data_IF_080729902928
#
_entry.id   IF_080729902928
#
_cell.length_a   1.000
_cell.length_b   1.000
_cell.length_c   1.000
_cell.angle_alpha   90.00
_cell.angle_beta   90.00
_cell.angle_gamma   90.00
#
_symmetry.space_group_name_H-M   'P 1'
#
loop_
_entity.id
_entity.type
_entity.pdbx_description
1 polymer ?
#
# COMPACT_ATOMS: atom_id res chain seq x y z
N UNK A 1 27.51 75.83 -20.58
CA UNK A 1 26.65 76.19 -21.15
C UNK A 1 26.15 74.85 -21.63
N UNK A 2 24.13 74.60 -21.54
CA UNK A 2 23.80 73.87 -22.79
C UNK A 2 23.70 72.78 -23.61
N UNK A 3 23.37 71.74 -23.80
CA UNK A 3 21.91 70.82 -23.23
C UNK A 3 22.24 69.33 -23.91
N UNK A 4 20.97 68.50 -23.07
CA UNK A 4 20.84 67.38 -23.89
C UNK A 4 19.31 67.84 -24.08
N UNK A 5 18.62 67.50 -25.17
CA UNK A 5 17.77 65.97 -25.06
C UNK A 5 17.78 65.20 -26.10
N UNK A 6 17.16 63.84 -25.98
CA UNK A 6 15.82 62.86 -26.83
C UNK A 6 16.56 61.85 -27.95
N UNK A 7 16.06 60.82 -27.73
CA UNK A 7 15.73 59.72 -28.80
C UNK A 7 15.14 60.03 -29.11
N UNK A 8 15.02 59.25 -30.80
CA UNK A 8 13.84 58.07 -31.16
C UNK A 8 14.97 56.74 -31.22
N UNK A 9 14.55 55.43 -31.60
CA UNK A 9 12.82 54.74 -31.03
C UNK A 9 12.78 53.39 -31.53
N UNK A 10 12.16 52.68 -31.37
CA UNK A 10 12.10 51.00 -32.11
C UNK A 10 12.00 50.12 -31.73
N UNK A 11 11.06 48.64 -31.56
CA UNK A 11 11.44 47.38 -32.05
C UNK A 11 11.74 46.76 -30.22
N UNK A 12 11.05 46.97 -29.70
CA UNK A 12 10.67 45.63 -28.44
C UNK A 12 9.46 44.95 -28.78
N UNK A 13 9.51 43.86 -29.30
CA UNK A 13 8.64 42.65 -29.48
C UNK A 13 8.27 41.86 -28.52
N UNK A 14 6.99 41.55 -28.00
CA UNK A 14 6.98 40.73 -26.99
C UNK A 14 7.07 39.41 -26.93
N UNK A 15 7.83 38.80 -25.99
CA UNK A 15 8.12 37.41 -25.98
C UNK A 15 6.79 36.56 -25.15
N UNK A 16 6.16 37.38 -24.29
CA UNK A 16 5.33 36.70 -23.04
C UNK A 16 4.17 36.58 -23.22
N UNK A 17 3.39 36.85 -23.97
CA UNK A 17 2.00 36.32 -24.24
C UNK A 17 1.79 34.87 -24.70
N UNK A 18 2.57 33.87 -26.16
CA UNK A 18 2.47 33.00 -26.39
C UNK A 18 2.71 31.63 -25.28
N UNK A 19 3.58 32.02 -23.91
CA UNK A 19 3.75 31.08 -23.34
C UNK A 19 2.19 31.12 -22.33
N UNK A 20 1.41 32.15 -22.48
CA UNK A 20 0.31 31.91 -21.60
C UNK A 20 -0.85 30.94 -21.95
N UNK A 21 -1.22 31.29 -23.24
CA UNK A 21 -2.31 31.20 -24.26
C UNK A 21 -1.81 29.46 -24.12
N UNK A 22 -0.72 28.96 -24.31
CA UNK A 22 -0.36 27.38 -24.32
C UNK A 22 -0.86 26.52 -23.07
N UNK A 23 -0.83 27.08 -21.91
CA UNK A 23 -0.85 26.72 -20.54
C UNK A 23 -2.74 26.69 -20.18
N UNK A 24 -3.26 27.91 -20.55
CA UNK A 24 -4.64 27.60 -20.71
C UNK A 24 -5.13 27.35 -21.33
N UNK A 25 -5.28 26.69 -22.85
CA UNK A 25 -5.69 25.48 -23.41
C UNK A 25 -5.59 24.70 -23.10
N UNK A 26 -4.14 24.03 -22.44
CA UNK A 26 -4.01 22.15 -22.05
C UNK A 26 -4.59 22.30 -20.53
N UNK A 27 -4.78 23.76 -19.56
CA UNK A 27 -5.90 23.08 -18.91
C UNK A 27 -7.01 22.92 -18.89
N UNK A 28 -7.68 23.79 -19.47
CA UNK A 28 -9.24 23.43 -20.02
C UNK A 28 -9.41 21.90 -20.95
N UNK A 29 -8.15 21.54 -21.73
CA UNK A 29 -8.53 20.04 -22.12
C UNK A 29 -8.58 18.93 -21.17
N UNK A 30 -7.40 19.11 -20.07
CA UNK A 30 -7.16 18.48 -19.21
C UNK A 30 -8.87 18.03 -18.40
N UNK A 31 -8.98 19.58 -18.02
CA UNK A 31 -10.30 19.71 -17.26
C UNK A 31 -11.37 18.75 -17.63
N UNK A 32 -11.51 19.16 -19.12
CA UNK A 32 -12.43 18.38 -19.98
C UNK A 32 -12.95 17.12 -19.98
N UNK A 33 -11.60 16.18 -19.72
CA UNK A 33 -11.22 15.00 -19.69
C UNK A 33 -11.14 14.17 -18.03
N UNK A 34 -11.31 15.14 -17.58
CA UNK A 34 -11.06 14.70 -16.18
C UNK A 34 -12.39 14.96 -15.21
N UNK A 35 -13.83 15.30 -15.67
CA UNK A 35 -15.05 15.45 -14.79
C UNK A 35 -16.00 14.34 -14.52
N UNK A 36 -15.99 13.67 -15.65
CA UNK A 36 -17.28 12.61 -15.56
C UNK A 36 -16.99 11.46 -15.24
N UNK A 37 -15.48 11.07 -14.67
CA UNK A 37 -15.44 9.68 -13.52
C UNK A 37 -14.67 9.80 -12.60
N UNK A 38 -13.99 11.23 -12.36
CA UNK A 38 -12.58 11.28 -11.49
C UNK A 38 -13.35 11.58 -10.36
N UNK A 39 -14.42 12.66 -10.25
CA UNK A 39 -15.24 13.30 -9.11
C UNK A 39 -15.76 12.10 -8.07
N UNK A 40 -16.17 11.08 -9.42
CA UNK A 40 -16.86 9.61 -8.21
C UNK A 40 -15.58 8.73 -7.75
N UNK A 41 -14.63 8.74 -8.49
CA UNK A 41 -13.09 8.24 -8.27
C UNK A 41 -12.85 8.66 -6.93
N UNK A 42 -12.61 9.69 -6.90
CA UNK A 42 -12.07 10.64 -5.57
C UNK A 42 -13.25 10.61 -4.51
N UNK A 43 -14.64 10.63 -4.88
CA UNK A 43 -15.47 10.24 -3.89
C UNK A 43 -15.44 8.95 -3.35
N UNK A 44 -14.89 7.65 -4.36
CA UNK A 44 -14.83 5.98 -3.35
C UNK A 44 -13.86 6.27 -2.66
N UNK A 45 -12.37 6.94 -3.35
CA UNK A 45 -11.43 6.92 -2.75
C UNK A 45 -11.48 7.70 -1.17
N UNK A 46 -12.07 8.33 -0.70
CA UNK A 46 -11.95 8.92 0.61
C UNK A 46 -13.11 8.13 1.48
N UNK A 47 -13.84 7.40 0.73
CA UNK A 47 -14.89 6.61 1.84
C UNK A 47 -14.10 5.04 1.47
N UNK A 48 -13.07 5.12 1.19
CA UNK A 48 -12.55 3.27 1.26
C UNK A 48 -11.80 3.33 2.92
N UNK A 49 -12.10 1.72 3.00
CA UNK A 49 -11.50 1.08 4.53
C UNK A 49 -10.00 1.27 4.21
N UNK A 50 -9.24 2.15 5.01
CA UNK A 50 -7.50 2.26 4.73
C UNK A 50 -7.76 1.64 5.65
N UNK A 51 -8.29 1.01 7.20
CA UNK A 51 -8.09 0.18 8.01
C UNK A 51 -7.47 -1.56 7.49
N UNK A 52 -8.43 -1.83 6.79
CA UNK A 52 -8.59 -2.79 6.32
C UNK A 52 -7.51 -3.39 5.15
N UNK A 53 -7.20 -1.63 4.27
CA UNK A 53 -6.27 -1.94 2.92
C UNK A 53 -4.97 -1.75 4.02
N UNK A 54 -4.58 -1.38 4.96
CA UNK A 54 -2.99 -0.95 5.88
C UNK A 54 -2.92 -2.13 5.99
N UNK A 55 -3.53 -3.60 6.24
CA UNK A 55 -2.87 -4.52 5.96
C UNK A 55 -2.13 -4.72 7.39
N UNK A 56 -2.03 -4.16 8.44
CA UNK A 56 -1.92 -4.40 9.72
C UNK A 56 -1.39 -5.29 10.36
N UNK A 57 -2.57 -6.19 9.96
CA UNK A 57 -2.95 -6.99 10.80
C UNK A 57 -2.50 -8.36 9.72
N UNK A 58 -1.94 -8.34 8.99
CA UNK A 58 -0.93 -9.47 8.18
C UNK A 58 0.26 -9.53 9.23
N UNK A 59 0.11 -10.91 9.37
CA UNK A 59 1.58 -11.36 10.28
C UNK A 59 2.64 -11.49 9.27
N UNK A 60 3.74 -10.39 9.12
CA UNK A 60 5.35 -10.06 8.74
C UNK A 60 5.52 -11.44 8.77
N UNK A 61 6.19 -11.70 7.30
CA UNK A 61 7.28 -12.62 7.16
C UNK A 61 7.92 -13.26 8.71
N UNK A 62 8.77 -12.03 9.32
CA UNK A 62 9.72 -12.59 10.21
C UNK A 62 8.70 -12.94 11.43
N UNK A 63 7.69 -13.28 11.88
CA UNK A 63 6.90 -13.44 12.72
C UNK A 63 6.61 -15.23 12.48
N UNK A 64 6.60 -15.45 11.45
CA UNK A 64 6.40 -16.83 10.80
C UNK A 64 8.12 -17.57 10.31
N UNK A 65 8.76 -16.93 10.41
CA UNK A 65 10.20 -17.03 10.52
C UNK A 65 10.34 -17.67 11.51
N UNK A 66 10.78 -16.77 12.66
CA UNK A 66 10.54 -16.81 14.08
C UNK A 66 9.98 -18.70 14.64
N UNK A 67 8.39 -18.46 14.35
CA UNK A 67 8.11 -19.37 14.37
C UNK A 67 8.32 -21.25 13.81
N UNK A 68 8.97 -21.07 12.84
CA UNK A 68 9.84 -21.81 12.19
C UNK A 68 10.95 -22.48 12.42
N UNK A 69 11.53 -21.13 13.02
CA UNK A 69 12.84 -21.52 13.78
C UNK A 69 12.86 -22.22 14.82
N UNK A 70 12.48 -21.58 15.77
CA UNK A 70 11.78 -22.31 17.17
C UNK A 70 11.43 -23.45 16.82
N UNK A 71 10.89 -24.27 16.09
CA UNK A 71 10.33 -25.77 15.92
C UNK A 71 11.49 -26.55 15.12
N UNK A 72 12.07 -25.87 14.29
CA UNK A 72 13.51 -26.73 14.12
C UNK A 72 14.36 -26.98 15.37
N UNK A 73 14.83 -25.45 15.80
CA UNK A 73 15.56 -25.72 17.37
C UNK A 73 15.28 -26.74 17.90
N UNK A 74 14.14 -27.11 18.06
CA UNK A 74 13.04 -27.72 19.21
C UNK A 74 13.57 -29.17 19.01
N UNK A 75 13.28 -29.55 17.07
CA UNK A 75 13.67 -30.62 16.48
C UNK A 75 15.46 -31.41 16.46
N UNK A 76 15.65 -30.08 16.36
CA UNK A 76 17.31 -30.32 16.53
C UNK A 76 17.77 -30.80 18.02
N UNK A 77 16.96 -30.04 19.12
CA UNK A 77 17.68 -30.58 20.40
C UNK A 77 17.50 -32.18 20.84
N UNK A 78 15.79 -32.23 19.82
CA UNK A 78 15.01 -33.18 20.86
C UNK A 78 15.83 -34.89 19.66
N UNK A 79 16.66 -34.41 19.12
CA UNK A 79 17.43 -35.39 17.81
C UNK A 79 18.53 -35.50 18.61
N UNK A 80 19.18 -34.58 18.89
CA UNK A 80 20.45 -34.81 19.70
C UNK A 80 20.49 -35.34 20.56
N UNK A 81 19.62 -35.25 21.72
CA UNK A 81 19.33 -35.59 22.68
C UNK A 81 18.92 -37.67 22.41
N UNK A 82 18.48 -37.21 21.72
CA UNK A 82 18.21 -39.00 21.37
C UNK A 82 19.35 -39.84 20.77
N UNK A 83 20.27 -38.98 19.72
CA UNK A 83 21.50 -39.58 19.49
C UNK A 83 22.34 -39.60 20.74
N UNK A 84 22.73 -38.59 21.16
CA UNK A 84 23.31 -38.83 22.80
C UNK A 84 22.82 -39.99 23.70
N UNK A 85 21.43 -40.10 23.78
CA UNK A 85 21.16 -41.38 24.38
C UNK A 85 21.49 -42.72 24.26
N UNK A 86 21.35 -42.82 22.31
CA UNK A 86 21.92 -43.75 22.02
C UNK A 86 23.25 -43.96 22.09
N UNK A 87 23.89 -43.77 22.12
CA UNK A 87 25.24 -43.88 22.46
C UNK A 87 25.64 -43.90 23.85
N UNK A 88 25.00 -42.76 24.39
CA UNK A 88 25.00 -43.79 25.80
C UNK A 88 24.58 -45.48 26.10
N UNK A 89 23.61 -45.74 25.58
CA UNK A 89 23.52 -47.49 25.53
C UNK A 89 24.33 -48.07 24.58
N UNK A 90 24.70 -47.89 23.93
CA UNK A 90 25.76 -48.39 23.15
C UNK A 90 27.30 -48.69 24.19
N UNK A 91 27.62 -47.83 25.40
CA UNK A 91 28.62 -47.74 26.58
C UNK A 91 29.63 -46.89 26.17
N UNK A 92 29.17 -46.51 25.15
CA UNK A 92 29.96 -44.93 24.77
C UNK A 92 30.78 -44.01 26.03
N UNK A 93 29.59 -43.82 26.83
CA UNK A 93 29.47 -42.97 28.17
C UNK A 93 29.35 -43.96 29.58
N UNK A 94 29.70 -43.15 30.70
CA UNK A 94 29.89 -44.03 32.32
C UNK A 94 28.08 -44.09 32.02
N UNK A 95 27.39 -45.06 33.06
CA UNK A 95 25.97 -45.72 32.97
C UNK A 95 25.23 -44.21 33.91
N UNK A 96 25.74 -43.34 34.25
CA UNK A 96 24.95 -42.07 34.99
C UNK A 96 24.77 -41.54 33.69
N UNK A 97 25.05 -41.28 32.62
CA UNK A 97 24.95 -40.14 31.40
C UNK A 97 23.19 -40.91 31.24
N UNK A 98 22.95 -41.74 30.95
CA UNK A 98 21.82 -42.48 30.15
C UNK A 98 20.46 -41.64 30.90
N UNK A 99 20.46 -42.17 31.98
CA UNK A 99 19.66 -41.39 33.32
C UNK A 99 19.11 -40.04 32.97
N UNK A 100 20.37 -39.64 32.55
CA UNK A 100 20.36 -37.90 32.54
C UNK A 100 19.96 -37.46 30.98
N UNK A 101 20.29 -38.12 30.36
CA UNK A 101 19.96 -37.89 28.43
C UNK A 101 18.02 -37.97 28.59
N UNK A 102 17.73 -39.58 29.36
CA UNK A 102 16.13 -39.83 29.68
C UNK A 102 15.72 -39.09 29.35
N UNK A 103 15.78 -38.73 30.98
CA UNK A 103 14.93 -37.35 31.86
C UNK A 103 14.63 -36.35 30.70
N UNK A 104 15.86 -35.70 30.16
CA UNK A 104 16.22 -34.86 29.09
C UNK A 104 15.00 -34.77 28.17
N UNK A 105 15.39 -36.24 27.62
CA UNK A 105 14.35 -36.04 26.20
C UNK A 105 12.78 -36.11 26.67
N UNK A 106 12.58 -37.10 27.65
CA UNK A 106 11.31 -37.22 28.42
C UNK A 106 10.27 -35.61 28.98
N UNK A 107 11.08 -35.16 29.49
CA UNK A 107 10.98 -33.28 29.77
C UNK A 107 10.59 -32.82 28.55
N UNK A 108 11.38 -32.89 27.15
CA UNK A 108 11.74 -32.24 25.93
C UNK A 108 10.42 -32.63 24.99
N UNK A 109 9.93 -34.25 24.98
CA UNK A 109 8.64 -34.64 24.72
C UNK A 109 7.35 -34.25 25.41
N UNK A 110 7.28 -34.23 26.63
CA UNK A 110 6.51 -33.51 27.34
C UNK A 110 5.89 -32.23 26.60
N UNK A 111 6.62 -31.10 27.06
CA UNK A 111 6.48 -29.76 26.03
C UNK A 111 6.02 -29.92 25.03
N UNK A 112 6.16 -30.58 23.91
CA UNK A 112 5.90 -31.01 22.92
C UNK A 112 4.25 -31.23 22.62
N UNK A 113 3.98 -32.11 23.81
CA UNK A 113 2.30 -33.11 23.86
C UNK A 113 1.42 -32.17 24.51
N UNK A 114 2.17 -30.73 25.11
CA UNK A 114 1.29 -29.68 25.86
C UNK A 114 0.95 -28.64 24.74
N UNK A 115 2.07 -28.79 23.40
CA UNK A 115 1.65 -27.78 22.53
C UNK A 115 0.56 -27.86 22.09
N UNK A 116 0.08 -29.25 22.24
CA UNK A 116 -1.69 -29.12 21.55
C UNK A 116 -2.76 -28.71 22.36
N UNK A 117 -2.42 -27.42 23.11
CA UNK A 117 -3.15 -27.04 23.99
C UNK A 117 -3.18 -25.89 23.24
N UNK A 118 -4.87 -24.90 22.77
CA UNK A 118 -4.58 -24.03 22.16
C UNK A 118 -4.21 -22.58 22.27
N UNK A 119 -3.67 -22.29 23.75
CA UNK A 119 -3.87 -20.94 24.24
C UNK A 119 -2.46 -20.53 24.45
N UNK A 120 -1.28 -20.87 24.09
CA UNK A 120 0.18 -20.28 24.31
C UNK A 120 0.84 -19.83 22.79
N UNK A 121 1.19 -18.96 22.41
CA UNK A 121 1.79 -18.18 21.78
C UNK A 121 3.68 -19.37 21.72
N UNK A 122 3.53 -19.90 20.54
CA UNK A 122 4.79 -20.94 19.89
C UNK A 122 4.78 -21.26 18.81
N UNK A 123 4.54 -22.54 18.94
CA UNK A 123 4.75 -23.92 18.16
C UNK A 123 3.98 -24.43 16.80
N UNK A 124 2.61 -24.66 17.68
CA UNK A 124 1.28 -24.83 16.36
C UNK A 124 0.22 -23.24 16.11
N UNK A 125 1.31 -21.98 16.45
CA UNK A 125 1.16 -20.90 15.87
C UNK A 125 1.08 -20.69 14.18
N UNK A 126 2.35 -21.53 13.57
CA UNK A 126 2.66 -21.24 12.06
C UNK A 126 1.00 -22.15 10.90
N UNK A 127 0.75 -22.93 11.31
CA UNK A 127 -0.08 -23.05 10.57
C UNK A 127 -1.85 -22.23 10.59
N UNK A 128 -1.86 -21.95 11.73
CA UNK A 128 -3.05 -21.04 11.97
C UNK A 128 -2.46 -19.72 11.07
N UNK A 129 -1.47 -19.15 11.75
CA UNK A 129 -0.70 -17.83 10.97
C UNK A 129 -0.69 -17.91 9.57
N UNK A 130 -0.64 -19.15 8.61
CA UNK A 130 -0.78 -19.16 7.77
C UNK A 130 -1.66 -19.39 7.11
N UNK A 131 -3.16 -20.03 7.86
CA UNK A 131 -4.53 -19.98 6.97
C UNK A 131 -4.94 -18.44 7.02
N UNK A 132 -4.85 -18.16 8.59
CA UNK A 132 -4.95 -16.72 8.58
C UNK A 132 -4.73 -15.52 8.17
N UNK A 133 -3.40 -15.94 7.09
CA UNK A 133 -3.08 -15.26 6.44
C UNK A 133 -3.48 -15.11 5.00
N UNK A 134 -3.48 -16.44 4.33
CA UNK A 134 -4.60 -16.92 3.10
C UNK A 134 -5.83 -16.09 3.24
N UNK A 135 -6.71 -16.32 4.76
CA UNK A 135 -7.95 -15.68 4.51
C UNK A 135 -7.94 -14.30 4.61
N UNK A 136 -6.91 -13.95 5.14
CA UNK A 136 -6.84 -12.25 4.75
C UNK A 136 -6.41 -11.47 3.71
N UNK A 137 -5.43 -12.41 3.04
CA UNK A 137 -5.31 -12.13 1.68
C UNK A 137 -6.35 -12.53 0.96
N UNK A 138 -7.07 -13.33 0.59
CA UNK A 138 -8.59 -13.64 -0.05
C UNK A 138 -9.52 -12.58 0.58
N UNK A 139 -9.52 -12.37 1.38
CA UNK A 139 -10.96 -11.31 1.77
C UNK A 139 -10.49 -9.82 1.38
N UNK A 140 -9.19 -9.26 1.46
CA UNK A 140 -8.58 -8.51 1.05
C UNK A 140 -8.39 -8.43 -0.72
N UNK A 141 -8.05 -9.38 -1.25
CA UNK A 141 -8.38 -9.26 -2.68
C UNK A 141 -9.66 -9.43 -3.56
N UNK A 142 -11.02 -9.50 -2.70
CA UNK A 142 -12.15 -9.55 -2.73
C UNK A 142 -13.08 -8.11 -3.13
N UNK A 143 -12.15 -7.59 -1.37
CA UNK A 143 -12.59 -6.03 -0.93
C UNK A 143 -11.56 -5.18 -2.17
N UNK A 144 -10.20 -5.16 -2.76
CA UNK A 144 -10.13 -4.58 -3.88
C UNK A 144 -10.70 -5.38 -5.48
N UNK A 145 -11.48 -6.44 -5.46
CA UNK A 145 -11.93 -6.73 -6.78
C UNK A 145 -12.96 -6.02 -7.00
N UNK A 146 -13.92 -5.73 -5.72
CA UNK A 146 -14.83 -5.05 -5.47
C UNK A 146 -15.03 -3.64 -6.07
N UNK A 147 -13.73 -3.25 -5.61
CA UNK A 147 -13.72 -1.23 -5.56
C UNK A 147 -13.30 -1.15 -6.87
N UNK A 148 -12.25 -2.15 -7.91
CA UNK A 148 -11.82 -1.98 -9.10
C UNK A 148 -12.58 -2.23 -10.29
N UNK A 149 -13.53 -2.91 -10.24
CA UNK A 149 -14.68 -3.00 -11.00
C UNK A 149 -14.37 -3.94 -12.06
N UNK A 150 -15.45 -3.20 -13.19
CA UNK A 150 -15.22 -3.17 -14.76
C UNK A 150 -14.59 -2.44 -15.20
N UNK A 151 -13.99 -1.17 -14.46
CA UNK A 151 -13.55 -0.35 -15.60
C UNK A 151 -12.18 -0.12 -15.10
N UNK A 152 -11.77 -0.90 -13.71
CA UNK A 152 -10.05 -0.45 -13.24
C UNK A 152 -9.69 1.03 -12.45
N UNK A 153 -10.52 0.98 -11.13
CA UNK A 153 -10.31 2.54 -10.32
C UNK A 153 -9.00 2.99 -10.19
N UNK A 154 -8.17 2.16 -10.43
CA UNK A 154 -6.56 3.27 -10.01
C UNK A 154 -6.37 4.20 -11.58
N UNK A 155 -6.96 3.11 -12.11
CA UNK A 155 -6.23 3.82 -13.94
C UNK A 155 -7.16 5.22 -13.83
N UNK A 156 -8.05 5.79 -13.45
CA UNK A 156 -9.17 6.75 -13.26
C UNK A 156 -8.23 8.20 -12.39
N UNK A 157 -7.88 7.32 -11.50
CA UNK A 157 -6.92 8.38 -10.36
C UNK A 157 -5.24 8.67 -10.90
N UNK A 158 -5.50 7.93 -12.64
CA UNK A 158 -3.67 8.30 -12.96
C UNK A 158 -4.00 10.25 -13.17
N UNK A 159 -4.71 10.58 -13.56
CA UNK A 159 -4.92 11.96 -13.90
C UNK A 159 -4.60 13.02 -12.11
N UNK A 160 -4.41 12.49 -11.07
CA UNK A 160 -3.79 12.99 -10.38
C UNK A 160 -2.40 13.27 -10.07
N UNK A 161 -1.66 12.43 -11.11
CA UNK A 161 -0.07 12.91 -10.88
C UNK A 161 0.26 14.31 -11.31
N UNK A 162 -0.82 14.93 -11.32
CA UNK A 162 -0.18 16.85 -11.96
C UNK A 162 0.19 17.00 -10.45
N UNK A 163 -0.93 16.65 -9.87
CA UNK A 163 -0.94 17.51 -8.18
C UNK A 163 0.24 16.46 -7.46
N UNK A 164 0.77 15.66 -7.76
CA UNK A 164 1.81 14.88 -7.01
C UNK A 164 2.67 13.79 -7.82
N UNK A 165 3.82 14.22 -8.15
CA UNK A 165 4.90 13.53 -9.16
C UNK A 165 5.42 12.33 -8.33
N UNK A 166 4.96 12.07 -6.97
CA UNK A 166 5.31 11.00 -6.69
C UNK A 166 4.34 9.27 -7.61
N UNK A 167 3.15 9.70 -7.82
CA UNK A 167 2.23 8.90 -8.58
C UNK A 167 2.72 8.62 -9.79
N UNK A 168 4.15 9.44 -10.51
CA UNK A 168 4.40 9.33 -11.75
C UNK A 168 5.81 7.60 -11.95
N UNK A 169 6.14 7.48 -10.21
CA UNK A 169 7.32 6.44 -10.23
C UNK A 169 6.76 5.30 -11.29
N UNK A 170 7.66 4.79 -11.61
CA UNK A 170 7.92 3.73 -12.56
C UNK A 170 6.70 2.66 -12.48
N UNK A 171 7.11 1.90 -11.15
CA UNK A 171 5.88 1.05 -10.71
C UNK A 171 5.06 1.07 -10.15
N UNK A 172 4.11 2.47 -9.78
CA UNK A 172 2.60 3.07 -9.65
C UNK A 172 2.36 2.64 -11.25
N UNK A 173 2.94 3.19 -12.52
CA UNK A 173 2.37 3.67 -13.85
C UNK A 173 2.47 1.75 -14.39
N UNK A 174 3.33 1.25 -13.60
CA UNK A 174 3.01 -0.23 -14.27
C UNK A 174 1.71 -0.54 -13.60
N UNK A 175 1.47 -0.35 -12.36
CA UNK A 175 0.44 -0.56 -11.56
C UNK A 175 -1.20 -0.14 -12.35
N UNK A 176 -1.27 1.03 -12.57
CA UNK A 176 -2.28 1.63 -13.45
C UNK A 176 -2.37 0.95 -14.50
N UNK A 177 -1.53 0.36 -15.68
CA UNK A 177 -1.55 -0.16 -16.67
C UNK A 177 -2.01 -1.87 -16.29
N UNK A 178 -1.83 -2.05 -15.43
CA UNK A 178 -1.85 -3.15 -15.00
C UNK A 178 -4.00 -3.17 -14.31
N UNK A 179 -4.19 -2.52 -13.92
CA UNK A 179 -5.34 -2.00 -13.72
C UNK A 179 -6.22 -2.06 -14.94
N UNK A 180 -5.72 -0.84 -16.13
CA UNK A 180 -6.50 -0.83 -17.19
C UNK A 180 -6.91 -1.71 -18.02
N UNK A 181 -5.49 -2.75 -18.04
CA UNK A 181 -5.94 -4.17 -18.74
C UNK A 181 -6.80 -5.15 -18.06
N UNK A 182 -6.91 -5.27 -16.78
CA UNK A 182 -7.96 -5.69 -15.83
C UNK A 182 -7.32 -7.12 -15.39
N UNK A 183 -5.78 -6.61 -15.53
CA UNK A 183 -5.11 -7.79 -15.09
C UNK A 183 -4.16 -8.16 -13.29
N UNK A 184 -5.03 -6.47 -12.64
CA UNK A 184 -4.31 -6.25 -11.79
C UNK A 184 -4.27 -7.92 -10.57
N UNK A 185 -5.65 -8.16 -10.76
CA UNK A 185 -5.73 -9.54 -9.89
C UNK A 185 -5.00 -10.74 -10.19
N UNK A 186 -4.11 -10.55 -11.27
CA UNK A 186 -2.64 -11.02 -11.53
C UNK A 186 -1.92 -11.05 -11.11
N UNK A 187 -1.77 -9.32 -11.08
CA UNK A 187 -0.20 -8.62 -10.11
C UNK A 187 -0.43 -8.51 -8.74
N UNK A 188 -1.24 -8.83 -8.18
CA UNK A 188 -1.59 -8.93 -6.90
C UNK A 188 -1.58 -10.30 -6.27
N UNK A 189 -0.44 -10.87 -6.27
CA UNK A 189 0.03 -11.88 -5.90
C UNK A 189 0.91 -11.88 -4.17
N UNK A 190 1.60 -10.62 -4.16
CA UNK A 190 2.45 -10.68 -2.71
C UNK A 190 2.25 -9.73 -2.01
N UNK A 191 2.44 -9.94 -1.10
CA UNK A 191 2.26 -8.76 0.71
C UNK A 191 2.92 -7.19 -0.10
N UNK A 192 4.27 -7.67 -1.09
CA UNK A 192 4.54 -6.77 -1.18
C UNK A 192 3.89 -5.49 -2.64
N UNK A 193 3.15 -6.20 -3.38
CA UNK A 193 2.23 -5.84 -4.04
C UNK A 193 0.91 -5.02 -4.03
N UNK A 194 0.62 -5.36 -2.71
CA UNK A 194 -0.72 -5.12 -1.93
C UNK A 194 -0.30 -4.17 -1.32
N UNK A 195 0.94 -3.95 -0.85
CA UNK A 195 1.48 -2.92 0.03
C UNK A 195 1.79 -1.89 -1.04
N UNK A 196 2.45 -1.63 -1.89
CA UNK A 196 2.15 -0.66 -3.09
C UNK A 196 1.16 -0.20 -3.59
N UNK A 197 0.24 -0.81 -3.72
CA UNK A 197 -1.53 -0.56 -3.79
C UNK A 197 -1.39 0.11 -2.68
N UNK A 198 -1.66 -0.12 -1.78
CA UNK A 198 -2.04 0.47 -0.58
C UNK A 198 -1.55 2.00 -0.48
N UNK A 199 -0.13 1.83 -0.78
CA UNK A 199 0.70 3.57 -1.31
C UNK A 199 0.39 4.34 -2.13
N UNK A 200 -0.04 3.84 -3.27
CA UNK A 200 -1.04 4.39 -4.23
C UNK A 200 -1.53 5.15 -4.17
N UNK A 201 -2.81 4.85 -3.14
CA UNK A 201 -3.93 5.27 -2.85
C UNK A 201 -3.67 6.19 -1.54
N UNK A 202 -3.03 6.36 -0.68
CA UNK A 202 -2.69 7.72 -0.10
C UNK A 202 -1.58 8.37 -0.49
N UNK A 203 -0.82 8.51 -1.93
CA UNK A 203 -0.38 9.15 -2.42
C UNK A 203 -1.30 10.31 -3.40
N UNK A 204 -2.56 9.29 -3.97
CA UNK A 204 -3.75 9.67 -4.54
C UNK A 204 -4.52 10.37 -3.67
N UNK A 205 -5.08 10.03 -2.17
CA UNK A 205 -5.41 10.74 -1.30
C UNK A 205 -5.05 12.24 -1.05
N UNK A 206 -3.67 12.23 -0.92
CA UNK A 206 -2.93 13.78 -0.60
C UNK A 206 -2.96 14.24 -1.89
N UNK A 207 -2.87 13.65 -3.34
CA UNK A 207 -3.02 14.40 -4.37
C UNK A 207 -4.53 14.94 -4.44
N UNK A 208 -5.58 14.56 -3.97
CA UNK A 208 -6.21 14.98 -4.32
C UNK A 208 -6.98 16.22 -2.90
N UNK A 209 -6.58 16.16 -1.80
CA UNK A 209 -6.32 16.71 -1.09
C UNK A 209 -5.57 18.64 -1.45
N UNK A 210 -4.80 18.46 -2.43
CA UNK A 210 -3.95 19.10 -2.81
C UNK A 210 -4.67 19.78 -4.32
N UNK A 211 -5.48 18.86 -4.53
CA UNK A 211 -6.52 19.37 -5.95
C UNK A 211 -7.16 20.55 -5.30
N UNK A 212 -8.11 19.89 -4.45
CA UNK A 212 -9.11 20.65 -3.53
C UNK A 212 -9.14 22.24 -2.77
N UNK A 213 -7.29 22.37 -2.66
CA UNK A 213 -6.75 23.16 -2.11
C UNK A 213 -6.75 24.29 -2.96
N UNK A 214 -6.17 23.65 -4.63
CA UNK A 214 -6.16 24.39 -5.56
C UNK A 214 -7.50 25.15 -6.15
N UNK A 215 -8.87 24.45 -6.50
CA UNK A 215 -10.05 24.56 -6.79
C UNK A 215 -10.41 25.72 -5.64
N UNK A 216 -10.29 25.43 -4.47
CA UNK A 216 -10.32 26.48 -3.41
C UNK A 216 -10.07 28.19 -3.95
N UNK A 217 -8.59 27.60 -3.93
CA UNK A 217 -8.15 28.72 -4.38
C UNK A 217 -8.08 29.38 -5.66
N UNK A 218 -8.83 28.69 -6.52
CA UNK A 218 -8.94 29.12 -8.16
C UNK A 218 -10.64 28.99 -8.55
N UNK A 219 -11.55 29.76 -7.41
CA UNK A 219 -13.03 29.28 -7.95
C UNK A 219 -13.39 29.43 -9.17
N UNK A 220 -14.13 28.73 -9.69
CA UNK A 220 -14.87 29.10 -11.10
C UNK A 220 -15.64 30.33 -11.30
N UNK A 221 -15.74 30.82 -12.10
CA UNK A 221 -16.81 32.03 -12.18
C UNK A 221 -18.32 31.47 -12.36
N UNK A 222 -18.62 30.31 -12.26
CA UNK A 222 -19.92 30.08 -12.56
C UNK A 222 -20.05 29.77 -10.94
N UNK A 223 -19.28 29.14 -10.17
CA UNK A 223 -19.86 28.68 -8.80
C UNK A 223 -20.06 30.30 -7.98
N UNK A 224 -19.11 31.04 -8.35
CA UNK A 224 -19.38 32.46 -7.81
C UNK A 224 -20.88 33.42 -8.49
N UNK A 225 -21.16 33.06 -9.49
CA UNK A 225 -22.63 33.25 -9.77
C UNK A 225 -23.81 32.55 -8.76
N UNK A 226 -23.51 31.20 -8.78
CA UNK A 226 -24.21 30.30 -8.01
C UNK A 226 -24.63 30.78 -6.29
N UNK A 227 -23.78 30.98 -5.90
CA UNK A 227 -23.48 31.24 -4.79
C UNK A 227 -23.72 33.02 -4.03
N UNK A 228 -23.95 33.85 -5.36
CA UNK A 228 -24.72 34.92 -5.49
C UNK A 228 -25.99 34.75 -5.49
N UNK A 229 -26.77 33.79 -6.20
CA UNK A 229 -28.35 33.80 -6.23
C UNK A 229 -28.93 33.31 -5.82
N UNK A 230 -28.24 32.43 -4.65
CA UNK A 230 -28.84 31.47 -3.82
C UNK A 230 -28.78 33.08 -2.37
N UNK A 231 -27.88 33.39 -2.26
CA UNK A 231 -27.68 35.06 -1.24
C UNK A 231 -28.75 36.25 -1.34
N UNK A 232 -29.38 36.24 -3.12
CA UNK A 232 -30.04 36.93 -3.61
C UNK A 232 -31.89 36.38 -3.69
N UNK A 233 -32.05 35.57 -3.80
CA UNK A 233 -33.74 34.69 -3.19
C UNK A 233 -33.41 34.87 -1.61
N UNK A 234 -32.79 34.72 -1.00
CA UNK A 234 -32.85 34.49 0.90
C UNK A 234 -32.80 35.92 1.34
N UNK A 235 -33.20 37.22 0.72
CA UNK A 235 -33.20 38.82 0.89
C UNK A 235 -34.36 38.83 0.78
#
# INVERSE_FOLDING_TARGET
>A
MTNNPSQPESAATAPDAALNESSTTKSAVIAELYDDGLNDACHILKQLDYDLLSMKQIPSDQVLEKAKNIRVIWFISCYSLTVLFLLSLLGFFPWWTGGLFGIGLFLLSLTYVDSFLPSQLGANSFSLLTAKREQLELELKKYITTIEGSLGFIHLLQPLSYFNKNMEKHYFIRLCNASQQHKLMKHLTNYREFQLYYQYLIEALTANEKREAWIKAHPNPDDIQAEQTDKTEAA
#
